data_IF_765093814341
#
_entry.id   IF_765093814341
#
_cell.length_a   1.000
_cell.length_b   1.000
_cell.length_c   1.000
_cell.angle_alpha   90.00
_cell.angle_beta   90.00
_cell.angle_gamma   90.00
#
_symmetry.space_group_name_H-M   'P 1'
#
loop_
_entity.id
_entity.type
_entity.pdbx_description
1 polymer ?
#
# COMPACT_ATOMS: atom_id res chain seq x y z
N UNK A 1 -21.84 20.18 14.80
CA UNK A 1 -20.91 19.95 15.68
C UNK A 1 -19.71 19.56 15.93
N UNK A 2 -18.97 19.51 14.83
CA UNK A 2 -17.91 18.25 15.69
C UNK A 2 -17.18 17.87 17.03
N UNK A 3 -17.21 17.04 17.59
CA UNK A 3 -16.79 16.50 18.57
C UNK A 3 -15.18 17.38 18.86
N UNK A 4 -14.94 17.68 19.57
CA UNK A 4 -14.01 18.73 20.12
C UNK A 4 -12.61 17.51 20.80
N UNK A 5 -11.49 17.89 20.11
CA UNK A 5 -10.70 16.41 19.92
C UNK A 5 -10.23 16.32 22.00
N UNK A 6 -10.56 14.95 22.19
CA UNK A 6 -10.32 14.64 23.97
C UNK A 6 -8.91 15.11 24.18
N UNK A 7 -8.63 15.69 25.17
CA UNK A 7 -7.90 16.78 25.93
C UNK A 7 -6.91 15.80 26.86
N UNK A 8 -6.85 14.23 26.74
CA UNK A 8 -6.35 13.71 27.47
C UNK A 8 -5.20 12.33 26.61
N UNK A 9 -5.64 12.88 25.25
CA UNK A 9 -4.62 11.88 24.47
C UNK A 9 -3.12 12.72 24.01
N UNK A 10 -1.96 11.43 24.08
CA UNK A 10 -0.80 12.03 23.79
C UNK A 10 -0.73 12.77 22.51
N UNK A 11 -0.44 14.03 23.27
CA UNK A 11 0.11 15.23 21.56
C UNK A 11 1.11 14.51 20.92
N UNK A 12 0.37 14.75 19.46
CA UNK A 12 1.18 14.55 17.69
C UNK A 12 2.25 14.61 18.19
N UNK A 13 3.60 13.63 17.87
CA UNK A 13 4.96 14.36 17.47
C UNK A 13 4.82 15.25 16.42
N UNK A 14 5.50 16.23 17.23
CA UNK A 14 5.48 17.55 16.39
C UNK A 14 6.52 17.70 15.37
N UNK A 15 7.25 16.70 15.25
CA UNK A 15 8.50 16.86 13.77
C UNK A 15 7.65 16.05 12.98
N UNK A 16 7.83 16.54 11.51
CA UNK A 16 7.40 16.35 10.54
C UNK A 16 8.35 14.27 10.07
N UNK A 17 7.11 13.37 10.10
CA UNK A 17 7.79 11.88 9.36
C UNK A 17 8.56 11.89 7.96
N UNK A 18 10.20 11.88 8.25
CA UNK A 18 11.09 11.77 6.75
C UNK A 18 11.26 10.11 6.09
N UNK A 19 10.98 9.83 5.01
CA UNK A 19 10.99 8.96 4.43
C UNK A 19 12.55 8.66 4.55
N UNK A 20 13.08 7.49 5.07
CA UNK A 20 14.55 6.88 4.81
C UNK A 20 14.93 6.58 4.07
N UNK A 21 13.95 5.03 3.51
CA UNK A 21 14.14 4.49 2.46
C UNK A 21 15.28 3.26 3.29
N UNK A 22 14.32 2.33 3.47
CA UNK A 22 15.16 0.95 4.38
C UNK A 22 14.84 0.39 4.17
N UNK A 23 15.68 -1.21 3.29
CA UNK A 23 15.27 -2.53 3.63
C UNK A 23 15.39 -3.57 4.93
N UNK A 24 14.41 -4.41 5.34
CA UNK A 24 14.28 -5.22 6.48
C UNK A 24 14.16 -6.54 5.84
N UNK A 25 14.83 -7.79 5.78
CA UNK A 25 14.51 -8.98 5.60
C UNK A 25 14.41 -9.92 6.94
N UNK A 26 13.52 -10.61 7.05
CA UNK A 26 13.15 -11.18 7.99
C UNK A 26 13.44 -12.93 7.49
N UNK A 27 13.94 -13.69 7.76
CA UNK A 27 14.46 -15.02 7.25
C UNK A 27 13.43 -15.94 7.96
N UNK A 28 12.83 -16.48 7.53
CA UNK A 28 11.63 -17.70 8.28
C UNK A 28 11.70 -18.65 7.32
N UNK A 29 12.53 -19.75 6.98
CA UNK A 29 12.57 -20.95 6.43
C UNK A 29 11.27 -21.93 6.49
N UNK A 30 10.50 -21.63 7.70
CA UNK A 30 9.50 -22.19 8.20
C UNK A 30 7.85 -22.02 7.02
N UNK A 31 7.86 -20.75 6.98
CA UNK A 31 6.66 -20.66 5.98
C UNK A 31 6.92 -20.82 4.37
N UNK A 32 5.69 -21.03 4.01
CA UNK A 32 5.59 -21.75 2.59
C UNK A 32 5.66 -20.79 1.85
N UNK A 33 5.62 -19.87 1.56
CA UNK A 33 5.72 -18.60 0.71
C UNK A 33 6.23 -17.00 1.37
N UNK A 34 6.48 -16.55 0.83
CA UNK A 34 7.41 -15.19 0.80
C UNK A 34 6.62 -14.20 0.74
N UNK A 35 6.95 -13.27 1.66
CA UNK A 35 5.78 -12.29 1.74
C UNK A 35 6.40 -10.90 1.61
N UNK A 36 6.45 -9.69 0.47
CA UNK A 36 7.12 -8.69 -0.05
C UNK A 36 6.53 -7.92 0.43
N UNK A 37 6.42 -6.78 0.80
CA UNK A 37 6.14 -5.01 0.98
C UNK A 37 7.40 -4.19 0.19
N UNK A 38 6.70 -3.21 0.07
CA UNK A 38 7.43 -2.60 -1.00
C UNK A 38 6.66 -1.15 -0.83
N UNK A 39 7.28 -0.15 -0.28
CA UNK A 39 6.74 1.52 0.06
C UNK A 39 7.42 2.56 -0.56
N UNK A 40 6.64 3.76 -0.74
CA UNK A 40 7.43 5.09 -1.62
C UNK A 40 7.08 6.25 -0.73
N UNK A 41 7.26 7.06 -0.68
CA UNK A 41 6.95 8.03 0.20
C UNK A 41 5.57 8.81 -0.88
N UNK A 42 4.46 9.31 -0.04
CA UNK A 42 3.30 9.67 -0.35
C UNK A 42 3.33 10.69 0.08
N UNK A 43 1.88 11.67 -0.79
CA UNK A 43 1.45 12.48 -0.11
C UNK A 43 0.71 13.21 1.21
N UNK A 44 0.41 13.86 1.95
CA UNK A 44 0.11 14.13 3.24
C UNK A 44 -1.49 14.18 2.88
N UNK A 45 -2.14 14.12 4.19
CA UNK A 45 -3.79 14.30 4.19
C UNK A 45 -4.07 15.03 3.37
N UNK A 46 -4.02 16.37 3.83
CA UNK A 46 -3.98 17.67 3.18
C UNK A 46 -3.49 18.25 1.96
N UNK A 47 -2.65 17.57 1.42
CA UNK A 47 -1.91 17.71 -0.20
C UNK A 47 -2.95 17.37 -1.23
N UNK A 48 -3.08 18.81 -2.12
CA UNK A 48 -4.20 18.01 -3.30
C UNK A 48 -3.93 16.39 -4.10
N UNK A 49 -2.38 16.41 -3.84
CA UNK A 49 -1.82 15.21 -5.33
C UNK A 49 -2.60 13.95 -3.65
N UNK A 50 -2.99 14.09 -2.90
CA UNK A 50 -3.34 12.21 -2.12
C UNK A 50 -4.33 11.87 -3.09
N UNK A 51 -5.25 12.72 -3.59
CA UNK A 51 -6.35 12.17 -4.29
C UNK A 51 -6.07 11.65 -5.45
N UNK A 52 -4.70 12.42 -6.11
CA UNK A 52 -4.53 11.58 -7.33
C UNK A 52 -3.61 10.59 -6.93
N UNK A 53 -3.08 10.17 -5.23
CA UNK A 53 -2.21 9.02 -5.86
C UNK A 53 -3.54 7.66 -5.40
N UNK A 54 -5.20 8.09 -4.52
CA UNK A 54 -5.49 7.45 -4.70
C UNK A 54 -5.83 6.90 -5.82
N UNK A 55 -5.84 7.11 -6.78
CA UNK A 55 -6.48 7.11 -8.33
C UNK A 55 -5.64 5.92 -8.37
N UNK A 56 -3.96 6.67 -8.77
CA UNK A 56 -3.35 5.51 -9.22
C UNK A 56 -3.03 3.95 -8.49
N UNK A 57 -3.60 4.19 -6.75
CA UNK A 57 -3.63 3.03 -6.34
C UNK A 57 -4.62 2.06 -6.66
N UNK A 58 -5.87 2.84 -7.23
CA UNK A 58 -6.73 2.38 -7.76
C UNK A 58 -6.42 1.42 -8.80
N UNK A 59 -5.97 2.29 -9.69
CA UNK A 59 -5.46 1.65 -10.73
C UNK A 59 -4.26 0.60 -11.52
N UNK A 60 -3.74 0.72 -10.39
CA UNK A 60 -2.74 -0.27 -10.29
C UNK A 60 -3.56 -1.57 -9.62
N UNK A 61 -4.86 -1.85 -8.62
CA UNK A 61 -5.42 -2.55 -8.45
C UNK A 61 -5.17 -3.38 -7.31
N UNK A 62 -5.60 -4.79 -7.21
CA UNK A 62 -5.15 -6.04 -5.80
C UNK A 62 -5.99 -7.01 -7.20
N UNK A 63 -5.15 -7.83 -6.69
CA UNK A 63 -5.38 -9.28 -7.10
C UNK A 63 -4.83 -10.43 -6.58
N UNK A 64 -5.73 -11.66 -6.74
CA UNK A 64 -5.16 -12.77 -5.62
C UNK A 64 -5.30 -13.71 -6.64
N UNK A 65 -4.71 -15.15 -6.42
CA UNK A 65 -4.91 -16.27 -7.46
C UNK A 65 -5.89 -16.62 -7.29
N UNK A 66 -7.45 -16.68 -6.54
CA UNK A 66 -8.59 -16.95 -6.63
C UNK A 66 -9.50 -16.26 -7.37
N UNK A 67 -9.01 -14.47 -7.88
CA UNK A 67 -9.69 -13.97 -8.29
C UNK A 67 -10.05 -14.07 -9.76
N UNK A 68 -11.42 -14.43 -10.09
CA UNK A 68 -12.26 -14.84 -11.00
C UNK A 68 -12.11 -13.47 -12.44
N UNK A 69 -11.21 -13.73 -12.99
CA UNK A 69 -11.07 -12.32 -13.87
C UNK A 69 -9.93 -11.86 -14.71
N UNK A 70 -8.75 -11.76 -13.24
CA UNK A 70 -7.24 -10.91 -13.39
C UNK A 70 -6.31 -11.24 -14.48
N UNK A 71 -6.82 -12.14 -15.47
CA UNK A 71 -6.09 -12.01 -16.77
C UNK A 71 -6.55 -10.96 -17.89
N UNK A 72 -8.13 -10.23 -17.85
CA UNK A 72 -8.78 -9.59 -18.29
C UNK A 72 -8.54 -7.92 -17.65
N UNK A 73 -7.77 -8.05 -16.27
CA UNK A 73 -7.80 -6.86 -15.73
C UNK A 73 -7.20 -5.66 -16.56
N UNK A 74 -7.82 -4.36 -16.26
CA UNK A 74 -7.12 -3.34 -17.03
C UNK A 74 -6.01 -3.15 -16.29
N UNK A 75 -5.83 -3.52 -15.36
CA UNK A 75 -3.97 -3.27 -14.82
C UNK A 75 -3.35 -4.12 -15.28
N UNK A 76 -2.39 -3.30 -16.11
CA UNK A 76 -1.54 -4.21 -16.53
C UNK A 76 -1.21 -5.09 -15.72
N UNK A 77 -0.30 -4.63 -14.63
CA UNK A 77 0.14 -5.20 -13.46
C UNK A 77 -0.60 -6.62 -13.19
N UNK A 78 -1.86 -6.71 -13.11
CA UNK A 78 -2.61 -7.69 -12.60
C UNK A 78 -3.14 -8.71 -13.87
N UNK A 79 -2.95 -7.86 -15.26
CA UNK A 79 -3.35 -8.99 -16.12
C UNK A 79 -1.93 -10.02 -16.26
N UNK A 80 -0.48 -9.27 -16.03
CA UNK A 80 0.86 -10.23 -16.66
C UNK A 80 0.73 -11.03 -14.85
N UNK A 81 0.55 -10.75 -14.29
CA UNK A 81 0.57 -11.27 -13.03
C UNK A 81 -0.46 -12.68 -13.31
N UNK A 82 -1.36 -12.46 -13.67
CA UNK A 82 -2.91 -14.10 -13.56
C UNK A 82 -2.21 -14.47 -15.13
N UNK A 83 -1.51 -13.81 -16.18
CA UNK A 83 -1.36 -14.60 -17.05
C UNK A 83 0.37 -15.38 -16.94
N UNK A 84 0.85 -14.97 -16.45
CA UNK A 84 2.54 -16.06 -16.19
C UNK A 84 1.88 -16.48 -15.36
N UNK A 85 1.24 -16.42 -14.23
CA UNK A 85 0.92 -17.73 -13.29
C UNK A 85 1.89 -17.73 -12.22
N UNK A 86 2.61 -16.77 -11.54
CA UNK A 86 4.27 -16.68 -10.51
C UNK A 86 2.90 -17.13 -9.09
N UNK A 87 3.49 -18.08 -9.27
CA UNK A 87 2.91 -19.55 -8.29
C UNK A 87 3.74 -20.37 -7.14
#
# INVERSE_FOLDING_TARGET
>A
KFASQPTNGKQPYKQPASFLGSDIRVRFDSMPVAHVALGFPIAGWNDPDNTVLQVIQTLLGTWDKQSVGGAYSLSPLVSELASNQFA
#
